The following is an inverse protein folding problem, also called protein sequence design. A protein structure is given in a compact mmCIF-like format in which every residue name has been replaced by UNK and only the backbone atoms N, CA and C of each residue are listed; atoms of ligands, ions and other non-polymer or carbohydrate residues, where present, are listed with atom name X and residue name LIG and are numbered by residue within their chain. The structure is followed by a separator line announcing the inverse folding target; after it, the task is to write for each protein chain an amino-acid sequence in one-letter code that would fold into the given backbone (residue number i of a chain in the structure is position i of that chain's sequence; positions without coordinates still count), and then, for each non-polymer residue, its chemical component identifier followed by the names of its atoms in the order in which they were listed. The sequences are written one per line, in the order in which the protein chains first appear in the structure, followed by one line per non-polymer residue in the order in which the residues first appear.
data_IF_291747795464
#
_entry.id   IF_291747795464
#
_cell.length_a   1.000
_cell.length_b   1.000
_cell.length_c   1.000
_cell.angle_alpha   90.00
_cell.angle_beta   90.00
_cell.angle_gamma   90.00
#
_symmetry.space_group_name_H-M   'P 1'
#
loop_
_entity.id
_entity.type
_entity.pdbx_description
1 polymer ?
#
# COMPACT_ATOMS: atom_id res chain seq x y z
N UNK A 1 -10.31 21.91 -8.94
CA UNK A 1 -10.31 20.56 -8.71
C UNK A 1 -10.70 20.03 -9.89
N UNK A 2 -9.61 19.08 -9.90
CA UNK A 2 -9.95 18.59 -11.62
C UNK A 2 -10.55 17.43 -11.89
N UNK A 3 -10.27 16.70 -10.38
CA UNK A 3 -10.76 14.81 -10.36
C UNK A 3 -10.80 14.87 -8.98
N UNK A 4 -11.65 13.64 -8.37
CA UNK A 4 -11.63 13.52 -6.89
C UNK A 4 -11.76 12.37 -6.82
N UNK A 5 -11.36 11.18 -5.83
CA UNK A 5 -12.01 9.65 -5.48
C UNK A 5 -12.17 9.72 -3.84
N UNK A 6 -13.23 9.53 -3.60
CA UNK A 6 -13.98 9.44 -2.56
C UNK A 6 -14.61 8.11 -1.89
N UNK A 7 -15.06 7.86 -0.66
CA UNK A 7 -14.75 6.34 -0.13
C UNK A 7 -13.98 5.82 -0.25
N UNK A 8 -12.77 6.20 -0.29
CA UNK A 8 -11.29 5.94 -0.27
C UNK A 8 -10.92 4.46 1.28
N UNK A 9 -10.97 3.62 1.75
CA UNK A 9 -10.50 2.83 2.75
C UNK A 9 -11.05 4.09 4.21
N UNK A 10 -12.63 4.07 4.28
CA UNK A 10 -13.27 4.97 5.30
C UNK A 10 -12.82 4.63 6.82
N UNK A 11 -11.94 5.43 7.24
CA UNK A 11 -11.81 5.27 9.08
C UNK A 11 -10.45 4.67 8.90
N UNK A 12 -9.42 4.89 7.67
CA UNK A 12 -8.30 4.21 7.89
C UNK A 12 -7.26 5.91 7.54
N UNK A 13 -5.79 5.32 8.02
CA UNK A 13 -5.56 7.01 7.25
C UNK A 13 -4.29 6.44 6.13
N UNK A 14 -4.40 7.38 5.40
CA UNK A 14 -2.98 7.44 4.79
C UNK A 14 -1.67 7.34 4.74
N UNK A 15 -0.60 6.54 4.88
CA UNK A 15 0.60 6.51 4.94
C UNK A 15 1.88 6.98 4.23
N UNK A 16 1.23 6.36 2.79
CA UNK A 16 2.26 6.67 2.08
C UNK A 16 1.37 6.65 0.43
N UNK A 17 2.07 7.78 -0.05
CA UNK A 17 1.29 7.86 -1.86
C UNK A 17 2.62 7.66 -2.77
N UNK A 18 2.59 7.35 -3.78
CA UNK A 18 3.70 7.33 -4.95
C UNK A 18 3.07 7.78 -6.28
N UNK A 19 3.24 8.16 -6.80
CA UNK A 19 2.89 8.52 -8.70
C UNK A 19 3.46 7.98 -9.71
N UNK A 20 3.14 7.82 -10.86
CA UNK A 20 4.40 6.89 -11.48
C UNK A 20 3.27 7.09 -12.64
N UNK A 21 3.92 8.10 -13.74
CA UNK A 21 2.87 8.22 -15.07
C UNK A 21 1.50 8.34 -14.62
N UNK A 22 0.55 7.73 -15.08
CA UNK A 22 -0.25 7.81 -15.06
C UNK A 22 -1.95 6.52 -14.04
N UNK A 23 -0.53 6.55 -13.15
CA UNK A 23 -0.74 5.38 -11.80
C UNK A 23 -0.67 6.31 -10.79
N UNK A 24 -1.45 5.94 -9.44
CA UNK A 24 -1.52 6.47 -8.30
C UNK A 24 -1.13 5.56 -7.44
N UNK A 25 -0.53 4.89 -6.87
CA UNK A 25 -0.35 4.29 -5.79
C UNK A 25 -0.30 4.54 -4.00
N UNK A 26 -1.01 4.02 -3.44
CA UNK A 26 -1.71 4.75 -2.16
C UNK A 26 -1.68 4.03 -0.83
N UNK A 27 -1.49 3.36 0.21
CA UNK A 27 -1.08 2.61 1.58
C UNK A 27 -2.06 3.37 2.34
N UNK A 28 -3.17 2.67 2.96
CA UNK A 28 -3.85 2.91 4.06
C UNK A 28 -3.49 2.16 4.83
N UNK A 29 -4.15 2.29 6.66
CA UNK A 29 -3.43 1.20 7.15
C UNK A 29 -4.43 1.52 8.67
N UNK A 30 -5.08 1.08 9.11
CA UNK A 30 -5.59 0.26 10.23
C UNK A 30 -5.43 -0.48 11.28
N UNK A 31 -5.27 -1.81 10.80
CA UNK A 31 -5.20 -2.71 10.96
C UNK A 31 -4.16 -3.42 10.48
N UNK A 32 -4.05 -3.32 9.05
CA UNK A 32 -3.53 -4.22 7.69
C UNK A 32 -3.40 -3.25 6.61
N UNK A 33 -2.55 -3.55 5.76
CA UNK A 33 -2.40 -2.73 4.78
C UNK A 33 -2.66 -2.62 3.15
N UNK A 34 -4.08 -2.15 2.81
CA UNK A 34 -4.43 -2.17 1.37
C UNK A 34 -3.25 -1.30 0.75
N UNK A 35 -2.17 -1.93 -0.26
CA UNK A 35 -2.22 -0.85 -1.39
C UNK A 35 -2.61 -0.99 -2.14
N UNK A 36 -3.08 0.41 -2.70
CA UNK A 36 -4.32 0.40 -3.81
C UNK A 36 -3.79 1.19 -4.76
N UNK A 37 -3.67 0.29 -5.90
CA UNK A 37 -3.42 1.17 -7.36
C UNK A 37 -4.83 1.79 -8.06
N UNK A 38 -4.32 3.16 -8.04
CA UNK A 38 -5.19 3.92 -9.39
C UNK A 38 -5.14 4.29 -10.58
N UNK A 39 -5.73 4.12 -11.08
CA UNK A 39 -6.12 4.93 -12.55
C UNK A 39 -6.14 6.62 -12.69
N UNK A 40 -5.00 7.09 -13.20
CA UNK A 40 -5.01 8.73 -13.67
C UNK A 40 -4.69 9.12 -14.83
N UNK A 41 -5.42 8.22 -15.61
CA UNK A 41 -5.04 8.61 -17.15
C UNK A 41 -6.11 9.72 -17.96
N UNK A 42 -6.80 9.17 -16.99
CA UNK A 42 -8.06 10.31 -16.88
C UNK A 42 -8.24 11.43 -15.77
N UNK A 43 -7.26 12.30 -15.46
CA UNK A 43 -7.56 13.37 -14.24
C UNK A 43 -8.70 13.75 -13.84
N UNK A 44 -9.71 13.70 -14.56
CA UNK A 44 -11.17 14.60 -14.78
C UNK A 44 -11.84 13.05 -13.52
N UNK A 45 -11.34 11.91 -13.55
CA UNK A 45 -12.09 10.54 -13.06
C UNK A 45 -11.47 9.20 -12.61
N UNK A 46 -10.64 9.90 -11.61
CA UNK A 46 -9.94 9.17 -11.32
C UNK A 46 -10.44 7.79 -10.69
N UNK A 47 -9.27 6.75 -10.82
CA UNK A 47 -10.34 4.99 -10.29
C UNK A 47 -9.61 4.40 -9.80
N UNK A 48 -9.84 3.43 -9.21
CA UNK A 48 -8.86 2.28 -8.05
C UNK A 48 -9.56 1.07 -9.26
N UNK A 49 -8.07 0.67 -9.70
CA UNK A 49 -7.94 -0.66 -10.04
C UNK A 49 -7.64 -1.95 -9.25
N UNK A 50 -7.14 -1.83 -8.53
CA UNK A 50 -6.64 -3.41 -7.85
C UNK A 50 -6.18 -2.54 -6.08
N UNK A 51 -6.41 -3.89 -5.45
CA UNK A 51 -5.51 -3.64 -4.12
C UNK A 51 -4.69 -4.99 -3.63
N UNK A 52 -4.05 -4.80 -2.79
CA UNK A 52 -3.34 -5.37 -2.58
C UNK A 52 -3.21 -5.85 -0.38
N UNK A 53 -3.69 -6.54 -0.06
CA UNK A 53 -3.91 -6.79 1.46
C UNK A 53 -3.19 -7.54 1.87
N UNK A 54 -2.33 -6.68 2.44
CA UNK A 54 -1.29 -7.44 3.77
C UNK A 54 -1.03 -7.25 4.87
N UNK A 55 -0.44 -7.72 5.67
CA UNK A 55 0.05 -7.70 7.23
C UNK A 55 1.03 -6.73 6.66
N UNK A 56 1.47 -5.31 8.03
CA UNK A 56 2.33 -4.79 7.93
C UNK A 56 1.53 -3.58 7.04
N UNK A 57 2.44 -2.50 6.97
CA UNK A 57 2.44 -1.76 6.27
C UNK A 57 3.31 -0.92 5.47
N UNK A 58 3.52 -0.02 4.40
CA UNK A 58 4.34 0.70 3.88
C UNK A 58 4.31 2.47 4.36
N UNK A 59 5.49 2.86 5.06
CA UNK A 59 5.43 4.28 4.99
C UNK A 59 6.25 5.06 3.97
N UNK A 60 7.08 4.12 2.69
CA UNK A 60 7.59 4.55 2.02
C UNK A 60 7.34 3.68 0.59
N UNK A 61 7.04 4.60 -0.43
CA UNK A 61 6.79 3.73 -1.66
C UNK A 61 8.19 4.24 -2.51
N UNK A 62 9.06 3.12 -3.25
CA UNK A 62 9.71 3.88 -4.44
C UNK A 62 9.92 2.80 -5.60
N UNK A 63 9.72 3.39 -6.07
CA UNK A 63 9.75 2.69 -7.82
C UNK A 63 10.77 2.56 -7.94
N UNK A 64 11.02 0.93 -8.29
CA UNK A 64 11.92 0.17 -8.95
C UNK A 64 12.38 0.25 -10.19
N UNK A 65 10.96 0.09 -10.91
CA UNK A 65 11.33 -0.22 -12.56
C UNK A 65 9.20 0.32 -12.85
N UNK A 66 9.19 -0.06 -13.87
CA UNK A 66 7.93 0.38 -14.67
C UNK A 66 6.61 -0.69 -13.79
N UNK A 67 7.14 -2.19 -13.40
CA UNK A 67 6.36 -3.36 -12.51
C UNK A 67 6.27 -3.37 -11.53
N UNK A 68 7.21 -2.90 -10.97
CA UNK A 68 8.01 -2.88 -9.38
C UNK A 68 7.77 -2.00 -8.46
N UNK A 69 7.46 -1.85 -6.85
CA UNK A 69 7.94 -1.13 -6.09
C UNK A 69 8.24 -1.74 -4.69
N UNK A 70 9.06 -1.24 -4.25
CA UNK A 70 10.16 -1.39 -2.99
C UNK A 70 9.32 -0.29 -2.43
N UNK A 71 8.70 -1.28 -1.26
CA UNK A 71 7.58 -0.72 0.02
C UNK A 71 8.82 -0.99 1.36
N UNK A 72 8.60 0.60 2.18
CA UNK A 72 9.65 0.60 3.29
C UNK A 72 8.39 0.97 4.60
N UNK A 73 8.26 0.35 5.54
CA UNK A 73 7.69 0.35 6.31
C UNK A 73 7.34 -0.64 7.47
N UNK A 74 6.79 -1.26 7.86
CA UNK A 74 6.92 -1.80 9.54
C UNK A 74 5.75 -3.72 9.35
N UNK A 75 6.37 -4.11 9.79
CA UNK A 75 5.39 -5.96 9.75
C UNK A 75 5.00 -5.85 11.18
N UNK A 76 3.64 -6.03 10.56
CA UNK A 76 2.82 -6.07 12.03
C UNK A 76 2.01 -7.11 11.90
N UNK A 77 1.11 -8.03 13.34
CA UNK A 77 0.32 -9.27 13.67
C UNK A 77 -1.02 -8.26 14.01
N UNK A 78 -2.03 -8.23 13.22
CA UNK A 78 -3.10 -8.10 13.64
C UNK A 78 -3.56 -8.84 15.30
N UNK A 79 -4.34 -7.67 16.18
CA UNK A 79 -4.63 -8.97 16.90
C UNK A 79 -5.75 -9.36 17.03
N UNK A 80 -6.14 -11.00 17.72
CA UNK A 80 -7.22 -11.39 17.93
C UNK A 80 -8.33 -10.94 18.15
N UNK A 81 -8.11 -9.53 18.96
CA UNK A 81 -9.09 -8.84 20.00
C UNK A 81 -9.04 -7.77 20.12
N UNK A 82 -9.76 -6.77 19.99
CA UNK A 82 -9.41 -5.13 20.00
C UNK A 82 -9.01 -4.15 18.64
N UNK A 83 -9.12 -3.57 18.67
CA UNK A 83 -9.15 -2.64 17.00
C UNK A 83 -7.43 -2.01 16.94
N UNK A 84 -6.31 -2.79 17.11
CA UNK A 84 -5.72 -2.51 17.08
C UNK A 84 -4.42 -3.83 16.16
N UNK A 85 -2.63 -3.42 16.05
CA UNK A 85 -2.14 -4.42 15.50
C UNK A 85 -0.67 -4.11 16.37
N UNK A 86 -0.32 -5.19 16.37
CA UNK A 86 1.64 -5.48 16.57
C UNK A 86 2.47 -5.43 16.23
N UNK A 87 3.14 -4.09 16.33
CA UNK A 87 4.32 -4.13 15.65
C UNK A 87 5.65 -4.84 15.72
N UNK A 88 5.90 -5.84 15.14
CA UNK A 88 7.36 -6.45 15.03
C UNK A 88 8.50 -5.52 14.64
N UNK A 89 8.74 -5.59 13.36
CA UNK A 89 10.10 -5.00 13.50
C UNK A 89 9.68 -4.32 11.70
N UNK A 90 11.21 -3.91 11.16
CA UNK A 90 10.81 -3.00 9.87
C UNK A 90 10.94 -4.28 9.05
N UNK A 91 10.01 -3.64 7.60
CA UNK A 91 9.67 -4.28 6.73
C UNK A 91 9.74 -3.54 5.32
N UNK A 92 10.73 -4.26 4.64
CA UNK A 92 11.03 -4.20 3.22
C UNK A 92 9.80 -4.77 2.57
N UNK A 93 9.93 -4.51 1.50
CA UNK A 93 8.53 -5.46 0.50
C UNK A 93 8.59 -5.04 -0.57
N UNK A 94 8.94 -6.08 -1.50
CA UNK A 94 8.50 -5.85 -3.11
C UNK A 94 7.65 -6.14 -3.65
N UNK A 95 7.25 -5.35 -4.26
CA UNK A 95 5.27 -5.45 -5.66
C UNK A 95 5.74 -5.66 -6.42
N UNK A 96 4.64 -6.62 -7.21
CA UNK A 96 4.93 -6.30 -8.57
C UNK A 96 3.03 -6.03 -8.95
N UNK A 97 3.47 -5.02 -9.50
CA UNK A 97 1.86 -3.97 -10.08
C UNK A 97 2.58 -4.50 -11.76
N UNK A 98 2.76 -4.94 -12.50
CA UNK A 98 2.35 -5.26 -13.74
C UNK A 98 1.05 -6.16 -14.28
N UNK A 99 0.02 -6.85 -13.40
CA UNK A 99 -1.27 -6.78 -13.23
C UNK A 99 -1.50 -5.96 -12.08
N UNK A 100 -1.69 -4.69 -12.91
CA UNK A 100 -2.96 -3.42 -11.66
C UNK A 100 -4.07 -3.85 -11.07
N UNK A 101 -4.88 -4.83 -11.85
CA UNK A 101 -6.05 -4.88 -10.59
C UNK A 101 -5.21 -6.50 -9.98
N UNK A 102 -4.79 -7.32 -9.90
CA UNK A 102 -3.96 -8.03 -9.31
C UNK A 102 -2.43 -7.73 -8.54
N UNK A 103 -2.28 -6.75 -8.09
CA UNK A 103 -0.90 -6.33 -7.67
C UNK A 103 -0.42 -7.15 -6.24
N UNK A 104 0.87 -8.14 -6.28
CA UNK A 104 1.16 -9.17 -5.47
C UNK A 104 2.82 -8.63 -4.79
N UNK A 105 2.81 -9.07 -3.75
CA UNK A 105 3.76 -8.97 -2.48
C UNK A 105 4.71 -9.98 -3.37
N UNK A 106 5.71 -9.84 -3.87
CA UNK A 106 6.67 -11.29 -4.60
C UNK A 106 7.92 -11.13 -3.33
N UNK A 107 8.65 -10.50 -2.98
CA UNK A 107 9.30 -11.24 -1.82
C UNK A 107 9.46 -9.87 -0.72
N UNK A 108 9.89 -10.09 0.48
CA UNK A 108 9.81 -9.55 1.55
C UNK A 108 11.09 -9.97 2.28
N UNK A 109 11.26 -8.64 2.93
CA UNK A 109 12.88 -9.00 4.10
C UNK A 109 12.00 -8.46 5.40
N UNK A 110 12.07 -8.89 6.55
CA UNK A 110 12.10 -8.06 7.69
C UNK A 110 13.48 -8.11 8.53
N UNK A 111 13.47 -6.71 9.41
CA UNK A 111 14.64 -6.25 10.08
C UNK A 111 14.08 -6.28 11.51
N UNK A 112 14.91 -7.07 12.49
CA UNK A 112 14.60 -7.21 14.14
C UNK A 112 13.10 -7.63 14.26
N UNK A 113 12.81 -7.86 15.58
CA UNK A 113 11.43 -8.02 15.97
C UNK A 113 11.10 -7.54 16.80
N UNK A 114 9.96 -7.57 17.42
CA UNK A 114 9.55 -6.83 18.83
C UNK A 114 9.91 -6.90 19.87
N UNK A 115 10.51 -5.56 20.26
CA UNK A 115 11.33 -5.58 21.42
C UNK A 115 10.51 -6.46 22.51
#
# INVERSE_FOLDING_TARGET
MVGRLEDLAPGEKIYSARFMGDRGYLVTFRKVDPLFVLDLSQPTNPKVLGKLKIPGYSDYLHPYDENHIIGVGKETVAAEQGDFAWYQGVKISLFDVTDVEDPREIDKYEIGDRG
#
